data_IF_215993044289
#
_entry.id   IF_215993044289
#
_cell.length_a   1.000
_cell.length_b   1.000
_cell.length_c   1.000
_cell.angle_alpha   90.00
_cell.angle_beta   90.00
_cell.angle_gamma   90.00
#
_symmetry.space_group_name_H-M   'P 1'
#
loop_
_entity.id
_entity.type
_entity.pdbx_description
1 polymer ?
#
# COMPACT_ATOMS: atom_id res chain seq x y z
N UNK A 1 50.40 39.16 30.54
CA UNK A 1 49.34 37.65 30.37
C UNK A 1 48.00 37.48 30.01
N UNK A 2 47.42 38.98 29.88
CA UNK A 2 45.97 38.78 29.84
C UNK A 2 45.62 39.00 28.46
N UNK A 3 46.43 39.21 27.32
CA UNK A 3 46.39 39.32 26.04
C UNK A 3 45.63 38.25 25.25
N UNK A 4 46.76 37.06 25.72
CA UNK A 4 46.40 35.74 25.28
C UNK A 4 45.25 35.47 24.98
N UNK A 5 44.65 35.32 26.49
CA UNK A 5 42.72 34.44 26.72
C UNK A 5 42.36 35.40 25.92
N UNK A 6 41.99 36.64 25.53
CA UNK A 6 40.63 37.09 24.80
C UNK A 6 41.21 37.13 23.19
N UNK A 7 41.99 36.77 22.61
CA UNK A 7 42.55 36.23 21.35
C UNK A 7 41.85 35.10 21.18
N UNK A 8 42.08 34.17 21.96
CA UNK A 8 41.79 32.67 22.08
C UNK A 8 39.79 32.78 21.76
N UNK A 9 39.62 33.52 23.02
CA UNK A 9 38.01 33.89 22.95
C UNK A 9 37.48 34.36 21.64
N UNK A 10 38.12 35.20 20.84
CA UNK A 10 37.36 35.79 19.93
C UNK A 10 37.61 35.27 17.97
N UNK A 11 39.10 34.04 18.79
CA UNK A 11 39.10 33.13 17.61
C UNK A 11 38.12 31.96 17.80
N UNK A 12 37.60 31.77 18.59
CA UNK A 12 36.85 30.41 18.97
C UNK A 12 35.53 30.71 18.43
N UNK A 13 34.85 32.41 19.27
CA UNK A 13 33.74 33.12 18.16
C UNK A 13 33.72 32.58 16.77
N UNK A 14 35.23 33.46 16.06
CA UNK A 14 34.79 33.42 14.97
C UNK A 14 34.77 31.97 13.89
N UNK A 15 35.82 31.14 14.55
CA UNK A 15 35.03 29.64 14.35
C UNK A 15 34.02 28.78 14.50
N UNK A 16 33.04 29.23 15.43
CA UNK A 16 31.50 29.05 15.63
C UNK A 16 30.66 29.44 14.85
N UNK A 17 31.16 30.72 14.16
CA UNK A 17 30.17 30.97 13.16
C UNK A 17 30.17 30.61 11.84
N UNK A 18 32.32 30.51 11.46
CA UNK A 18 31.88 30.19 10.01
C UNK A 18 31.67 28.17 9.81
N UNK A 19 31.80 28.01 11.19
CA UNK A 19 30.51 26.24 11.11
C UNK A 19 29.23 25.88 10.74
N UNK A 20 28.90 27.45 10.61
CA UNK A 20 27.28 27.68 10.05
C UNK A 20 27.09 28.25 8.85
N UNK A 21 28.21 28.96 8.09
CA UNK A 21 28.16 29.35 6.90
C UNK A 21 28.89 28.52 5.69
N UNK A 22 28.01 28.24 4.68
CA UNK A 22 28.75 27.41 3.43
C UNK A 22 29.48 28.76 2.80
N UNK A 23 30.32 27.75 1.61
CA UNK A 23 30.96 28.25 0.81
C UNK A 23 30.96 29.70 0.05
N UNK A 24 29.50 29.96 0.36
CA UNK A 24 29.22 31.73 -0.59
C UNK A 24 28.83 32.67 0.72
N UNK A 25 29.16 32.43 1.91
CA UNK A 25 28.68 32.69 3.00
C UNK A 25 26.68 32.88 3.31
N UNK A 26 26.10 32.11 2.82
CA UNK A 26 24.65 31.36 3.01
C UNK A 26 24.33 30.85 4.14
N UNK A 27 23.39 31.15 4.71
CA UNK A 27 23.56 30.31 6.16
C UNK A 27 23.31 29.16 6.02
N UNK A 28 23.96 27.74 6.07
CA UNK A 28 23.09 26.18 5.59
C UNK A 28 21.93 26.47 7.01
N UNK A 29 21.10 26.43 6.27
CA UNK A 29 19.70 26.04 7.21
C UNK A 29 19.95 24.54 7.02
N UNK A 30 19.47 24.64 8.19
CA UNK A 30 19.36 22.75 8.36
C UNK A 30 18.71 22.38 8.32
N UNK A 31 18.67 20.61 7.05
CA UNK A 31 18.12 20.17 6.52
C UNK A 31 16.13 19.85 7.45
N UNK A 32 15.14 20.05 6.52
CA UNK A 32 13.89 19.61 8.18
C UNK A 32 14.23 18.04 8.74
N UNK A 33 15.04 17.35 8.40
CA UNK A 33 15.64 16.22 8.55
C UNK A 33 16.60 16.05 9.78
N UNK A 34 17.15 17.43 9.79
CA UNK A 34 18.06 17.44 11.13
C UNK A 34 17.47 18.94 12.31
N UNK A 35 16.20 19.41 11.63
CA UNK A 35 15.96 19.87 13.33
C UNK A 35 15.19 19.22 14.60
N UNK A 36 16.05 18.71 15.57
CA UNK A 36 15.97 18.29 16.76
C UNK A 36 13.96 18.46 17.20
N UNK A 37 13.80 17.06 17.00
CA UNK A 37 12.10 17.45 17.66
C UNK A 37 12.13 17.37 18.65
N UNK A 38 11.79 18.72 19.66
CA UNK A 38 11.50 18.91 20.43
C UNK A 38 10.51 18.30 21.52
N UNK A 39 10.90 17.28 21.62
CA UNK A 39 10.14 16.30 22.39
C UNK A 39 9.23 16.80 23.66
N UNK A 40 7.79 17.27 23.31
CA UNK A 40 7.28 17.38 24.16
C UNK A 40 5.99 16.44 24.60
N UNK A 41 5.80 16.79 26.04
CA UNK A 41 5.04 15.32 26.71
C UNK A 41 3.76 14.85 25.95
N UNK A 42 3.07 16.00 25.18
CA UNK A 42 1.84 16.06 24.34
C UNK A 42 2.03 14.87 22.82
N UNK A 43 3.60 15.61 22.65
CA UNK A 43 3.69 14.76 21.23
C UNK A 43 4.65 13.38 21.48
N UNK A 44 4.47 13.01 22.74
CA UNK A 44 4.59 11.20 22.68
C UNK A 44 3.57 10.83 23.32
N UNK A 45 2.47 11.55 24.09
CA UNK A 45 1.02 10.63 23.79
C UNK A 45 0.73 10.87 22.53
N UNK A 46 0.70 12.28 21.57
CA UNK A 46 -0.05 12.22 20.36
C UNK A 46 0.77 10.70 19.34
N UNK A 47 1.82 10.42 19.47
CA UNK A 47 2.41 9.25 18.96
C UNK A 47 2.31 8.15 19.29
N UNK A 48 1.38 7.82 20.03
CA UNK A 48 0.93 6.21 20.87
C UNK A 48 -0.44 6.55 20.79
N UNK A 49 -1.68 7.77 21.25
CA UNK A 49 -2.73 7.86 20.94
C UNK A 49 -2.93 7.67 19.76
N UNK A 50 -2.69 8.38 18.69
CA UNK A 50 -2.79 8.49 17.23
C UNK A 50 -2.93 6.76 16.72
N UNK A 51 -1.78 5.86 16.62
CA UNK A 51 -1.72 4.95 16.29
C UNK A 51 -2.85 3.64 16.84
N UNK A 52 -3.21 4.16 18.41
CA UNK A 52 -4.33 3.03 19.20
C UNK A 52 -5.70 3.59 18.87
N UNK A 53 -5.83 4.52 18.55
CA UNK A 53 -6.99 5.33 17.92
C UNK A 53 -7.09 4.83 16.50
N UNK A 54 -6.62 4.73 15.63
CA UNK A 54 -6.74 4.22 14.21
C UNK A 54 -7.07 3.02 14.01
N UNK A 55 -5.75 1.87 15.33
CA UNK A 55 -6.16 0.29 15.21
C UNK A 55 -7.19 0.49 15.65
N UNK A 56 -7.94 0.68 16.77
CA UNK A 56 -9.27 0.45 17.45
C UNK A 56 -10.25 1.21 16.49
N UNK A 57 -10.30 2.28 15.72
CA UNK A 57 -11.10 2.27 14.66
C UNK A 57 -11.00 1.05 13.19
N UNK A 58 -9.83 0.82 12.93
CA UNK A 58 -9.88 -0.41 12.31
C UNK A 58 -10.79 -1.43 12.15
N UNK A 59 -10.64 -1.83 14.01
CA UNK A 59 -10.80 -3.22 14.42
C UNK A 59 -12.43 -3.06 14.44
N UNK A 60 -12.77 -1.65 14.61
CA UNK A 60 -14.37 -1.48 15.00
C UNK A 60 -15.07 -1.46 13.35
N UNK A 61 -14.14 -0.93 12.44
CA UNK A 61 -14.50 -0.92 10.97
C UNK A 61 -14.50 -2.15 10.34
N UNK A 62 -13.93 -3.27 10.87
CA UNK A 62 -13.34 -4.54 10.44
C UNK A 62 -14.22 -5.04 9.57
N UNK A 63 -15.77 -5.69 10.59
CA UNK A 63 -16.80 -6.50 10.28
C UNK A 63 -17.77 -5.53 9.27
N UNK A 64 -17.43 -4.10 8.99
CA UNK A 64 -18.04 -3.64 7.68
C UNK A 64 -17.84 -3.60 7.05
N UNK A 65 -15.88 -3.81 6.55
CA UNK A 65 -15.26 -3.69 5.64
C UNK A 65 -15.51 -5.39 5.26
N UNK A 66 -15.27 -6.15 5.81
CA UNK A 66 -15.61 -7.66 5.29
C UNK A 66 -16.76 -7.93 4.75
N UNK A 67 -18.25 -7.14 4.85
CA UNK A 67 -19.55 -7.10 4.99
C UNK A 67 -19.57 -6.50 3.49
N UNK A 68 -19.04 -5.35 3.36
CA UNK A 68 -18.91 -4.36 1.94
C UNK A 68 -17.86 -5.24 1.28
N UNK A 69 -16.65 -5.97 1.51
CA UNK A 69 -16.19 -7.61 0.62
C UNK A 69 -17.53 -8.25 -0.06
N UNK A 70 -17.72 -9.10 0.93
CA UNK A 70 -18.66 -9.91 0.83
C UNK A 70 -20.19 -9.48 -0.21
N UNK A 71 -20.60 -8.38 -0.33
CA UNK A 71 -21.29 -7.71 -1.21
C UNK A 71 -20.55 -7.21 -2.35
N UNK A 72 -19.74 -7.08 -2.49
CA UNK A 72 -18.77 -6.64 -3.50
C UNK A 72 -18.59 -8.18 -4.45
N UNK A 73 -17.80 -9.23 -3.69
CA UNK A 73 -17.66 -10.34 -4.35
C UNK A 73 -19.35 -10.65 -4.77
N UNK A 74 -20.21 -10.87 -4.11
CA UNK A 74 -21.54 -11.61 -4.52
C UNK A 74 -22.24 -10.94 -5.84
N UNK A 75 -22.13 -9.32 -5.91
CA UNK A 75 -22.09 -8.54 -7.36
C UNK A 75 -21.15 -9.01 -8.40
N UNK A 76 -19.90 -9.20 -7.85
CA UNK A 76 -18.92 -9.73 -9.36
C UNK A 76 -19.30 -10.93 -9.77
N UNK A 77 -19.83 -11.51 -8.71
CA UNK A 77 -19.52 -13.37 -9.30
C UNK A 77 -21.00 -13.57 -10.18
N UNK A 78 -22.40 -12.90 -9.32
CA UNK A 78 -23.58 -12.58 -10.59
C UNK A 78 -23.21 -12.00 -11.59
N UNK A 79 -22.19 -11.02 -11.77
CA UNK A 79 -22.05 -10.27 -12.99
C UNK A 79 -21.49 -11.22 -14.00
N UNK A 80 -20.48 -12.25 -13.51
CA UNK A 80 -19.61 -13.13 -14.46
C UNK A 80 -20.48 -14.33 -14.43
N UNK A 81 -21.63 -14.39 -14.32
CA UNK A 81 -22.17 -15.54 -14.42
C UNK A 81 -21.87 -16.92 -13.41
N UNK A 82 -20.63 -16.71 -12.47
CA UNK A 82 -20.52 -17.77 -11.47
C UNK A 82 -21.14 -18.05 -10.50
N UNK A 83 -21.60 -19.55 -10.58
CA UNK A 83 -22.64 -20.09 -9.70
C UNK A 83 -21.82 -20.46 -8.38
N UNK A 84 -21.38 -19.39 -7.56
CA UNK A 84 -20.50 -19.34 -6.29
C UNK A 84 -21.04 -19.29 -5.02
N UNK A 85 -21.34 -20.33 -4.36
CA UNK A 85 -21.72 -19.65 -2.94
C UNK A 85 -20.65 -19.55 -2.20
N UNK A 86 -20.70 -17.69 -1.62
CA UNK A 86 -19.65 -17.40 -0.35
C UNK A 86 -19.65 -17.46 0.50
N UNK A 87 -18.48 -18.51 0.46
CA UNK A 87 -18.97 -18.94 2.54
C UNK A 87 -18.30 -18.06 3.11
N UNK A 88 -19.14 -18.05 4.69
CA UNK A 88 -18.51 -16.89 5.57
C UNK A 88 -17.37 -18.04 6.71
N UNK A 89 -16.05 -17.73 6.21
CA UNK A 89 -15.68 -18.19 8.35
C UNK A 89 -15.57 -17.35 8.92
N UNK A 90 -15.91 -17.72 10.00
CA UNK A 90 -16.01 -17.05 11.56
C UNK A 90 -14.67 -17.33 12.00
N UNK A 91 -13.17 -16.50 12.00
CA UNK A 91 -12.60 -16.07 12.78
C UNK A 91 -12.66 -15.77 14.20
N UNK A 92 -12.28 -16.65 15.14
CA UNK A 92 -11.87 -15.92 16.34
C UNK A 92 -10.85 -15.05 16.68
N UNK A 93 -10.47 -13.76 16.94
CA UNK A 93 -9.12 -12.72 16.77
C UNK A 93 -9.09 -12.19 17.94
N UNK A 94 -10.29 -12.19 18.94
CA UNK A 94 -9.86 -11.99 20.32
C UNK A 94 -10.84 -12.87 21.28
N UNK A 95 -11.53 -13.02 22.79
CA UNK A 95 -11.96 -13.67 23.09
C UNK A 95 -13.43 -13.36 22.86
N UNK A 96 -13.89 -11.98 22.59
CA UNK A 96 -15.35 -11.63 22.22
C UNK A 96 -15.48 -10.59 21.27
N UNK A 97 -13.95 -11.00 20.02
CA UNK A 97 -14.36 -10.40 18.62
C UNK A 97 -14.13 -11.43 17.88
N UNK A 98 -15.31 -11.13 17.20
CA UNK A 98 -14.55 -12.72 15.78
C UNK A 98 -15.31 -11.39 14.46
N UNK A 99 -14.56 -12.19 13.49
CA UNK A 99 -14.24 -11.41 12.40
C UNK A 99 -14.91 -12.42 11.09
N UNK A 100 -16.61 -12.13 10.41
CA UNK A 100 -16.13 -13.27 9.52
C UNK A 100 -15.76 -12.70 8.05
N UNK A 101 -15.37 -13.96 7.39
CA UNK A 101 -14.23 -13.60 6.56
C UNK A 101 -14.64 -14.15 4.86
N UNK A 102 -15.13 -13.59 4.34
CA UNK A 102 -15.78 -13.73 2.90
C UNK A 102 -15.32 -14.82 2.32
N UNK A 103 -15.48 -15.83 1.87
CA UNK A 103 -14.24 -16.56 1.16
C UNK A 103 -14.81 -17.11 -0.38
N UNK A 104 -14.94 -17.60 -1.29
CA UNK A 104 -15.21 -18.50 -1.90
C UNK A 104 -14.56 -19.83 -2.51
N UNK A 105 -15.10 -20.23 -2.08
CA UNK A 105 -15.19 -22.01 -2.34
C UNK A 105 -15.60 -22.61 -3.78
N UNK A 106 -14.72 -22.03 -4.71
CA UNK A 106 -14.79 -22.54 -6.16
C UNK A 106 -13.93 -23.49 -6.22
N UNK A 107 -14.63 -24.74 -6.71
CA UNK A 107 -13.41 -25.44 -8.00
C UNK A 107 -13.01 -24.50 -9.24
N UNK A 108 -11.95 -23.90 -9.20
CA UNK A 108 -11.32 -23.51 -10.24
C UNK A 108 -10.93 -24.49 -11.35
N UNK A 109 -11.60 -24.24 -12.09
CA UNK A 109 -11.73 -25.18 -13.21
C UNK A 109 -10.94 -24.13 -14.27
N UNK A 110 -10.45 -24.78 -15.53
CA UNK A 110 -9.27 -24.64 -16.00
C UNK A 110 -9.73 -23.50 -17.05
N UNK A 111 -8.74 -22.44 -16.97
CA UNK A 111 -9.53 -20.96 -18.03
C UNK A 111 -9.80 -21.49 -19.79
N UNK A 112 -10.81 -21.25 -20.20
CA UNK A 112 -11.36 -21.60 -21.24
C UNK A 112 -10.49 -20.80 -22.28
N UNK A 113 -10.84 -21.31 -23.48
CA UNK A 113 -9.98 -20.21 -25.02
C UNK A 113 -10.91 -18.52 -25.13
N UNK A 114 -12.45 -19.17 -24.30
CA UNK A 114 -13.08 -17.71 -24.31
C UNK A 114 -12.97 -16.94 -23.74
N UNK A 115 -12.07 -17.62 -22.14
CA UNK A 115 -11.82 -16.74 -21.24
C UNK A 115 -10.53 -15.84 -21.65
N UNK A 116 -9.60 -16.79 -22.08
CA UNK A 116 -8.02 -15.97 -22.58
C UNK A 116 -8.60 -14.77 -23.32
N UNK A 117 -9.78 -14.90 -24.77
CA UNK A 117 -10.11 -14.10 -25.28
C UNK A 117 -10.63 -12.80 -24.67
N UNK A 118 -11.43 -12.94 -23.95
CA UNK A 118 -12.36 -11.93 -23.14
C UNK A 118 -11.33 -10.98 -22.59
N UNK A 119 -10.36 -11.96 -21.14
CA UNK A 119 -9.60 -11.10 -20.47
C UNK A 119 -8.42 -10.48 -21.58
N UNK A 120 -7.70 -10.86 -22.73
CA UNK A 120 -7.14 -10.28 -23.65
C UNK A 120 -7.50 -8.92 -23.71
N UNK A 121 -9.00 -9.01 -24.50
CA UNK A 121 -9.74 -7.87 -25.15
C UNK A 121 -9.58 -6.93 -24.05
N UNK A 122 -9.80 -7.19 -22.25
CA UNK A 122 -9.87 -6.17 -21.31
C UNK A 122 -8.73 -5.76 -20.69
N UNK A 123 -7.47 -6.50 -21.08
CA UNK A 123 -6.54 -5.98 -20.66
C UNK A 123 -5.68 -4.64 -22.24
N UNK A 124 -6.37 -5.29 -22.73
CA UNK A 124 -5.94 -4.35 -24.08
C UNK A 124 -6.90 -2.79 -24.18
N UNK A 125 -8.00 -3.22 -23.41
CA UNK A 125 -8.87 -2.07 -24.15
C UNK A 125 -8.40 -0.82 -22.65
N UNK A 126 -7.69 -1.52 -21.60
CA UNK A 126 -7.14 -0.92 -20.17
C UNK A 126 -6.13 -0.40 -20.73
N UNK A 127 -5.08 -0.95 -20.98
CA UNK A 127 -3.81 -0.09 -21.44
C UNK A 127 -4.13 0.93 -22.39
N UNK A 128 -5.24 0.90 -24.06
CA UNK A 128 -5.26 1.91 -24.70
C UNK A 128 -5.78 2.98 -24.13
N UNK A 129 -6.79 2.70 -22.22
CA UNK A 129 -7.72 4.06 -22.23
C UNK A 129 -6.28 4.96 -21.03
N UNK A 130 -5.69 4.17 -21.54
CA UNK A 130 -4.51 4.49 -20.51
C UNK A 130 -3.22 5.89 -20.96
N UNK A 131 -3.62 5.72 -22.29
CA UNK A 131 -3.28 6.75 -23.23
C UNK A 131 -3.37 7.73 -23.79
N UNK A 132 -5.28 7.77 -22.60
CA UNK A 132 -6.23 8.45 -23.06
C UNK A 132 -6.41 9.51 -22.27
N UNK A 133 -6.00 9.17 -20.86
CA UNK A 133 -6.13 10.29 -19.79
C UNK A 133 -5.30 11.11 -19.64
N UNK A 134 -5.61 12.35 -19.68
CA UNK A 134 -4.94 13.97 -18.80
C UNK A 134 -3.62 13.50 -18.04
N UNK A 135 -1.93 14.41 -18.60
CA UNK A 135 -1.87 14.51 -17.54
C UNK A 135 -0.97 14.39 -15.75
N UNK A 136 -2.85 14.95 -15.50
CA UNK A 136 -2.92 15.61 -13.97
C UNK A 136 -3.33 14.09 -13.63
N UNK A 137 -3.49 12.96 -14.33
CA UNK A 137 -3.44 11.47 -13.33
C UNK A 137 -2.20 10.60 -13.70
N UNK A 138 -1.21 11.05 -14.01
CA UNK A 138 0.05 10.58 -13.97
C UNK A 138 -0.02 9.07 -13.09
N UNK A 139 -0.07 9.26 -12.00
CA UNK A 139 -0.08 8.71 -10.67
C UNK A 139 -0.94 7.37 -11.43
N UNK A 140 -2.23 7.70 -11.52
CA UNK A 140 -3.19 6.71 -11.75
C UNK A 140 -2.72 5.92 -13.02
N UNK A 141 -2.62 6.49 -14.27
CA UNK A 141 -1.67 6.09 -15.39
C UNK A 141 -0.43 4.76 -15.23
N UNK A 142 0.32 4.92 -14.51
CA UNK A 142 1.48 4.73 -13.97
C UNK A 142 0.79 2.89 -13.45
N UNK A 143 0.09 3.25 -12.40
CA UNK A 143 -0.36 2.19 -11.77
C UNK A 143 -1.05 1.05 -12.71
N UNK A 144 -2.32 1.65 -13.51
CA UNK A 144 -3.00 1.24 -14.49
C UNK A 144 -2.04 0.12 -15.31
N UNK A 145 -0.66 0.81 -16.09
CA UNK A 145 0.15 0.28 -17.13
C UNK A 145 0.81 -0.87 -16.24
N UNK A 146 1.59 -0.64 -14.85
CA UNK A 146 2.52 -1.73 -14.09
C UNK A 146 1.21 -3.19 -14.18
N UNK A 147 -0.21 -2.49 -13.27
CA UNK A 147 -1.23 -3.85 -13.09
C UNK A 147 -1.55 -3.97 -15.04
N UNK A 148 -1.47 -3.47 -15.80
CA UNK A 148 -1.92 -4.49 -16.95
C UNK A 148 -0.24 -5.04 -17.45
N UNK A 149 1.13 -4.75 -17.17
CA UNK A 149 1.78 -5.49 -17.48
C UNK A 149 1.89 -6.54 -16.69
N UNK A 150 1.73 -6.55 -15.36
CA UNK A 150 2.10 -8.01 -14.45
C UNK A 150 0.30 -8.94 -15.27
N UNK A 151 -0.75 -8.59 -15.76
CA UNK A 151 -1.64 -8.98 -15.95
C UNK A 151 -0.83 -9.91 -17.33
N UNK A 152 -0.49 -9.03 -18.34
CA UNK A 152 -0.02 -9.74 -19.33
C UNK A 152 0.98 -10.79 -19.12
N UNK A 153 2.14 -10.66 -18.10
CA UNK A 153 3.24 -11.32 -18.10
C UNK A 153 2.18 -12.71 -17.13
N UNK A 154 1.48 -12.42 -16.08
CA UNK A 154 0.54 -13.80 -16.38
C UNK A 154 0.05 -14.97 -17.12
N UNK A 155 -0.50 -13.95 -17.98
CA UNK A 155 -1.15 -14.29 -18.94
C UNK A 155 -0.32 -14.80 -20.28
N UNK A 156 0.78 -14.66 -20.23
CA UNK A 156 2.08 -15.47 -21.34
C UNK A 156 1.87 -16.25 -20.53
N UNK A 157 2.43 -16.52 -19.33
CA UNK A 157 3.06 -17.36 -18.49
C UNK A 157 1.88 -18.70 -18.77
N UNK A 158 0.73 -18.29 -18.13
CA UNK A 158 -0.34 -19.35 -18.35
C UNK A 158 -0.54 -20.02 -19.60
N UNK A 159 -0.22 -19.06 -20.34
CA UNK A 159 -0.56 -19.50 -21.94
C UNK A 159 0.62 -20.38 -22.48
N UNK A 160 1.39 -20.52 -22.18
CA UNK A 160 2.56 -21.29 -22.27
C UNK A 160 3.13 -22.79 -20.89
N UNK A 161 2.72 -22.33 -19.89
CA UNK A 161 3.24 -23.15 -18.61
C UNK A 161 1.89 -24.24 -18.35
N UNK A 162 0.97 -24.84 -18.78
CA UNK A 162 -0.49 -25.37 -18.75
C UNK A 162 -0.48 -26.43 -17.79
N UNK A 163 0.54 -26.19 -16.66
CA UNK A 163 0.82 -27.16 -15.71
C UNK A 163 -0.76 -26.75 -14.44
N UNK A 164 -1.70 -28.00 -14.06
CA UNK A 164 -2.88 -27.91 -12.89
C UNK A 164 -1.75 -27.45 -11.92
N UNK A 165 -2.76 -26.09 -10.91
CA UNK A 165 -2.15 -26.32 -10.13
C UNK A 165 -2.71 -26.95 -9.31
N UNK A 166 -1.41 -27.51 -8.30
CA UNK A 166 -1.24 -29.28 -7.64
C UNK A 166 -2.10 -28.60 -6.01
N UNK A 167 -2.67 -27.51 -6.47
CA UNK A 167 -3.48 -27.31 -4.62
C UNK A 167 -4.84 -27.40 -4.95
N UNK A 168 -5.26 -28.17 -4.68
CA UNK A 168 -6.84 -28.54 -4.49
C UNK A 168 -7.64 -27.49 -3.37
N UNK A 169 -8.64 -26.01 -3.51
CA UNK A 169 -8.74 -25.52 -2.33
C UNK A 169 -9.56 -26.79 -1.13
N UNK A 170 -10.24 -27.82 -1.60
CA UNK A 170 -11.09 -28.49 -0.87
C UNK A 170 -10.09 -29.44 -0.30
N UNK A 171 -8.89 -29.42 -0.40
CA UNK A 171 -8.05 -30.32 0.51
C UNK A 171 -7.50 -29.58 1.84
N UNK A 172 -7.91 -28.57 1.80
CA UNK A 172 -7.59 -27.99 3.29
C UNK A 172 -9.00 -27.74 4.00
N UNK A 173 -9.75 -28.63 3.78
CA UNK A 173 -10.88 -28.50 5.17
C UNK A 173 -10.61 -28.51 6.28
#
# INVERSE_FOLDING_TARGET
MSGDLQFVDQRDKKLKRFRHMGVYGSVIQPHRSMTAFHLVPSSLLSMIAIPFILILFLLLGLPHVMHLWQVFFSYAFDLMGIESDINVYTIKILPYYYLNIPSCGMEAEWPTITDFSRVGITITVIFIISFIFSESFTPLIYFLRVVCLVQLTAFVYFKFEPVPFSYNLSEYN
#
